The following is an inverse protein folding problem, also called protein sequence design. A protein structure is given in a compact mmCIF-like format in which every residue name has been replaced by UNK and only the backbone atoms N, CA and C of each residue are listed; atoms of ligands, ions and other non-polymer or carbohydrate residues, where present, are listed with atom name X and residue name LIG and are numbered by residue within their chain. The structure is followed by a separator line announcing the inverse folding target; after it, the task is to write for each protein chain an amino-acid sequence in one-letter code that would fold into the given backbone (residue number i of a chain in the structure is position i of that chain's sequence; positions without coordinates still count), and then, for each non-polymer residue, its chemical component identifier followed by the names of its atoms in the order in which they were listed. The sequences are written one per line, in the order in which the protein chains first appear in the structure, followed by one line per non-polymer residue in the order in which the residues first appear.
data_IF_675477369829
#
_entry.id   IF_675477369829
#
_cell.length_a   1.000
_cell.length_b   1.000
_cell.length_c   1.000
_cell.angle_alpha   90.00
_cell.angle_beta   90.00
_cell.angle_gamma   90.00
#
_symmetry.space_group_name_H-M   'P 1'
#
loop_
_entity.id
_entity.type
_entity.pdbx_description
1 polymer ?
2 branched ?
3 non-polymer ?
4 water ?
#
# COMPACT_ATOMS: atom_id res chain seq x y z
N UNK A 1 5.65 18.99 13.57
CA UNK A 1 6.60 19.56 14.57
C UNK A 1 6.89 21.03 14.23
N UNK A 2 7.74 21.26 13.24
CA UNK A 2 8.09 22.62 12.83
C UNK A 2 6.94 23.29 12.06
N UNK A 3 6.92 24.63 12.09
CA UNK A 3 5.89 25.42 11.42
C UNK A 3 5.97 25.44 9.89
N UNK A 4 4.81 25.39 9.25
CA UNK A 4 4.73 25.44 7.78
C UNK A 4 4.93 26.90 7.35
N UNK A 5 5.43 27.11 6.12
CA UNK A 5 5.64 28.47 5.62
C UNK A 5 4.35 29.00 5.02
N UNK A 6 4.39 30.26 4.60
CA UNK A 6 3.23 30.88 3.95
C UNK A 6 3.01 30.14 2.64
N UNK A 7 1.76 29.79 2.35
CA UNK A 7 1.41 29.08 1.13
C UNK A 7 0.13 29.66 0.55
N UNK A 8 0.04 29.74 -0.77
CA UNK A 8 -1.15 30.24 -1.43
C UNK A 8 -1.82 29.10 -2.18
N UNK A 9 -3.07 28.81 -1.83
CA UNK A 9 -3.81 27.74 -2.47
C UNK A 9 -5.30 27.93 -2.27
N UNK A 10 -6.13 27.25 -3.09
CA UNK A 10 -7.59 27.35 -2.99
C UNK A 10 -8.08 27.08 -1.57
N UNK A 11 -9.00 27.92 -1.11
CA UNK A 11 -9.57 27.79 0.22
C UNK A 11 -10.55 26.61 0.25
N UNK A 12 -10.39 25.69 1.23
CA UNK A 12 -11.31 24.55 1.27
C UNK A 12 -12.75 25.05 1.45
N UNK A 13 -13.70 24.40 0.78
CA UNK A 13 -15.09 24.81 0.85
C UNK A 13 -15.89 23.92 1.79
N UNK A 14 -16.15 24.43 2.99
CA UNK A 14 -16.90 23.70 4.01
C UNK A 14 -18.25 23.17 3.53
N UNK A 15 -18.91 23.93 2.68
CA UNK A 15 -20.23 23.52 2.17
C UNK A 15 -20.17 22.91 0.77
N UNK A 16 -19.00 22.35 0.43
CA UNK A 16 -18.80 21.72 -0.87
C UNK A 16 -18.02 20.42 -0.69
N UNK A 17 -18.69 19.27 -0.82
CA UNK A 17 -18.03 17.97 -0.67
C UNK A 17 -16.90 17.79 -1.68
N UNK A 18 -15.85 17.06 -1.29
CA UNK A 18 -14.73 16.79 -2.18
C UNK A 18 -15.27 16.01 -3.37
N UNK A 19 -15.81 14.84 -3.06
CA UNK A 19 -16.38 13.95 -4.05
C UNK A 19 -17.80 13.63 -3.60
N UNK A 20 -18.71 13.51 -4.56
CA UNK A 20 -20.09 13.20 -4.24
C UNK A 20 -20.41 11.83 -4.79
N UNK A 21 -19.40 11.19 -5.36
CA UNK A 21 -19.56 9.86 -5.94
C UNK A 21 -18.93 8.76 -5.12
N UNK A 22 -18.08 9.13 -4.16
CA UNK A 22 -17.41 8.14 -3.33
C UNK A 22 -17.28 8.54 -1.87
N UNK A 23 -17.09 7.54 -1.03
CA UNK A 23 -16.91 7.73 0.41
C UNK A 23 -15.46 8.16 0.59
N UNK A 24 -15.23 9.30 1.24
CA UNK A 24 -13.88 9.78 1.44
C UNK A 24 -13.34 9.68 2.87
N UNK A 25 -14.10 9.01 3.74
CA UNK A 25 -13.69 8.83 5.14
C UNK A 25 -14.41 7.59 5.70
N UNK A 26 -13.69 6.77 6.45
CA UNK A 26 -14.27 5.55 7.04
C UNK A 26 -15.09 5.83 8.31
N UNK A 27 -15.84 4.83 8.79
CA UNK A 27 -16.64 5.02 10.01
C UNK A 27 -15.76 5.25 11.25
N UNK A 28 -14.46 4.95 11.13
CA UNK A 28 -13.57 5.19 12.27
C UNK A 28 -12.72 6.44 12.04
N UNK A 29 -13.18 7.26 11.10
CA UNK A 29 -12.58 8.55 10.75
C UNK A 29 -11.21 8.54 10.12
N UNK A 30 -10.90 7.50 9.35
CA UNK A 30 -9.63 7.42 8.63
C UNK A 30 -9.97 7.88 7.22
N UNK A 31 -9.15 8.77 6.64
CA UNK A 31 -9.46 9.22 5.28
C UNK A 31 -9.29 8.11 4.24
N UNK A 32 -10.08 8.19 3.18
CA UNK A 32 -9.99 7.23 2.08
C UNK A 32 -9.43 8.10 0.97
N UNK A 33 -8.20 7.80 0.59
CA UNK A 33 -7.47 8.58 -0.41
C UNK A 33 -7.90 8.43 -1.86
N UNK A 34 -8.58 9.48 -2.37
CA UNK A 34 -9.04 9.56 -3.75
C UNK A 34 -8.48 10.85 -4.34
N UNK A 35 -8.27 10.87 -5.66
CA UNK A 35 -7.78 12.08 -6.30
C UNK A 35 -8.85 13.15 -6.01
N UNK A 36 -8.43 14.37 -5.73
CA UNK A 36 -9.38 15.40 -5.41
C UNK A 36 -9.59 15.59 -3.92
N UNK A 37 -9.06 14.69 -3.10
CA UNK A 37 -9.24 14.84 -1.65
C UNK A 37 -8.06 15.52 -0.96
N UNK A 38 -6.93 15.65 -1.65
CA UNK A 38 -5.77 16.24 -1.02
C UNK A 38 -4.99 17.26 -1.83
N UNK A 39 -4.34 18.18 -1.12
CA UNK A 39 -3.48 19.18 -1.74
C UNK A 39 -2.09 18.59 -1.50
N UNK A 40 -1.47 18.07 -2.56
CA UNK A 40 -0.15 17.46 -2.43
C UNK A 40 0.91 18.44 -1.99
N UNK A 41 0.71 19.72 -2.29
CA UNK A 41 1.67 20.73 -1.91
C UNK A 41 1.77 20.89 -0.40
N UNK A 42 0.62 20.86 0.26
CA UNK A 42 0.61 20.98 1.71
C UNK A 42 1.26 19.75 2.34
N UNK A 43 0.83 18.58 1.88
CA UNK A 43 1.36 17.30 2.38
C UNK A 43 2.86 17.15 2.17
N UNK A 44 3.37 17.54 1.00
CA UNK A 44 4.80 17.46 0.73
C UNK A 44 5.55 18.30 1.74
N UNK A 45 5.06 19.52 1.98
CA UNK A 45 5.68 20.41 2.94
C UNK A 45 5.76 19.75 4.32
N UNK A 46 4.62 19.26 4.80
CA UNK A 46 4.57 18.63 6.10
C UNK A 46 5.59 17.51 6.23
N UNK A 47 5.67 16.63 5.23
CA UNK A 47 6.60 15.52 5.30
C UNK A 47 8.06 15.87 5.02
N UNK A 48 8.31 16.87 4.18
CA UNK A 48 9.69 17.24 3.91
C UNK A 48 10.31 17.83 5.17
N UNK A 49 9.52 18.62 5.91
CA UNK A 49 10.00 19.25 7.13
C UNK A 49 10.40 18.22 8.19
N UNK A 50 9.94 16.98 8.02
CA UNK A 50 10.26 15.91 8.95
C UNK A 50 11.40 15.10 8.36
N UNK A 51 11.84 15.47 7.16
CA UNK A 51 12.90 14.77 6.47
C UNK A 51 12.55 13.28 6.44
N UNK A 52 11.32 13.01 6.01
CA UNK A 52 10.77 11.66 5.93
C UNK A 52 11.45 10.73 4.93
N UNK A 53 11.73 9.50 5.36
CA UNK A 53 12.35 8.50 4.50
C UNK A 53 11.37 7.32 4.32
N UNK A 54 11.11 6.96 3.06
CA UNK A 54 10.18 5.87 2.78
C UNK A 54 10.87 4.65 2.20
N UNK A 55 10.65 3.50 2.83
CA UNK A 55 11.21 2.27 2.34
C UNK A 55 10.16 1.59 1.48
N UNK A 56 10.57 1.06 0.34
CA UNK A 56 9.65 0.36 -0.56
C UNK A 56 10.19 -1.05 -0.70
N UNK A 57 9.42 -2.03 -0.26
CA UNK A 57 9.84 -3.43 -0.32
C UNK A 57 9.13 -4.23 -1.41
N UNK A 58 9.90 -5.08 -2.08
CA UNK A 58 9.37 -5.96 -3.12
C UNK A 58 10.12 -7.28 -3.09
N UNK A 59 9.41 -8.35 -3.40
CA UNK A 59 10.01 -9.68 -3.44
C UNK A 59 9.99 -10.11 -4.89
N UNK A 60 11.17 -10.29 -5.47
CA UNK A 60 11.29 -10.71 -6.86
C UNK A 60 12.00 -12.06 -6.92
N UNK A 61 11.22 -13.12 -6.81
CA UNK A 61 11.76 -14.47 -6.85
C UNK A 61 11.54 -15.14 -8.20
N UNK A 62 12.53 -15.94 -8.61
CA UNK A 62 12.48 -16.66 -9.87
C UNK A 62 12.23 -15.78 -11.10
N UNK A 63 11.18 -16.13 -11.84
CA UNK A 63 10.81 -15.41 -13.05
C UNK A 63 10.44 -13.94 -12.84
N UNK A 64 9.92 -13.61 -11.67
CA UNK A 64 9.52 -12.24 -11.39
C UNK A 64 10.61 -11.18 -11.45
N UNK A 65 11.88 -11.59 -11.38
CA UNK A 65 12.97 -10.62 -11.43
C UNK A 65 12.91 -9.85 -12.74
N UNK A 66 12.18 -10.39 -13.71
CA UNK A 66 12.03 -9.75 -15.00
C UNK A 66 11.16 -8.50 -14.95
N UNK A 67 10.42 -8.32 -13.85
CA UNK A 67 9.55 -7.16 -13.70
C UNK A 67 10.23 -6.00 -12.98
N UNK A 68 11.41 -6.26 -12.41
CA UNK A 68 12.15 -5.25 -11.66
C UNK A 68 12.50 -3.99 -12.42
N UNK A 69 12.98 -4.14 -13.66
CA UNK A 69 13.37 -2.97 -14.44
C UNK A 69 12.23 -1.97 -14.62
N UNK A 70 11.10 -2.44 -15.14
CA UNK A 70 9.96 -1.56 -15.36
C UNK A 70 9.44 -1.02 -14.02
N UNK A 71 9.45 -1.88 -13.00
CA UNK A 71 8.98 -1.50 -11.66
C UNK A 71 9.80 -0.32 -11.12
N UNK A 72 11.11 -0.53 -11.03
CA UNK A 72 12.02 0.50 -10.51
C UNK A 72 12.05 1.77 -11.35
N UNK A 73 12.00 1.63 -12.67
CA UNK A 73 12.03 2.79 -13.56
C UNK A 73 10.81 3.69 -13.37
N UNK A 74 9.63 3.08 -13.30
CA UNK A 74 8.42 3.85 -13.13
C UNK A 74 8.33 4.41 -11.70
N UNK A 75 8.89 3.67 -10.73
CA UNK A 75 8.88 4.14 -9.35
C UNK A 75 9.68 5.44 -9.28
N UNK A 76 10.79 5.49 -10.02
CA UNK A 76 11.64 6.66 -10.05
C UNK A 76 10.89 7.86 -10.59
N UNK A 77 9.92 7.62 -11.46
CA UNK A 77 9.15 8.70 -12.05
C UNK A 77 7.92 9.10 -11.27
N UNK A 78 7.32 8.17 -10.52
CA UNK A 78 6.11 8.49 -9.78
C UNK A 78 6.05 8.25 -8.27
N UNK A 79 7.02 7.51 -7.72
CA UNK A 79 6.97 7.19 -6.30
C UNK A 79 7.76 8.09 -5.36
N UNK A 80 7.03 8.82 -4.52
CA UNK A 80 7.62 9.70 -3.52
C UNK A 80 8.67 10.66 -4.07
N UNK A 81 8.50 11.10 -5.32
CA UNK A 81 9.46 12.01 -5.94
C UNK A 81 9.65 13.27 -5.08
N UNK A 82 10.89 13.53 -4.69
CA UNK A 82 11.18 14.69 -3.88
C UNK A 82 11.52 14.32 -2.46
N UNK A 83 11.22 13.07 -2.07
CA UNK A 83 11.51 12.61 -0.73
C UNK A 83 12.57 11.51 -0.77
N UNK A 84 13.12 11.18 0.39
CA UNK A 84 14.12 10.11 0.48
C UNK A 84 13.45 8.75 0.37
N UNK A 85 13.96 7.91 -0.52
CA UNK A 85 13.41 6.58 -0.73
C UNK A 85 14.49 5.51 -0.70
N UNK A 86 14.17 4.40 -0.06
CA UNK A 86 15.08 3.28 0.02
C UNK A 86 14.35 2.05 -0.46
N UNK A 87 14.78 1.50 -1.60
CA UNK A 87 14.16 0.30 -2.15
C UNK A 87 14.82 -0.92 -1.53
N UNK A 88 14.02 -1.91 -1.17
CA UNK A 88 14.54 -3.15 -0.62
C UNK A 88 14.04 -4.27 -1.53
N UNK A 89 14.95 -4.81 -2.33
CA UNK A 89 14.60 -5.88 -3.25
C UNK A 89 15.03 -7.23 -2.70
N UNK A 90 14.05 -8.04 -2.28
CA UNK A 90 14.34 -9.37 -1.77
C UNK A 90 14.25 -10.32 -2.96
N UNK A 91 15.38 -10.92 -3.32
CA UNK A 91 15.42 -11.82 -4.47
C UNK A 91 16.31 -13.04 -4.28
N UNK A 92 16.10 -14.04 -5.13
CA UNK A 92 16.88 -15.26 -5.09
C UNK A 92 17.93 -15.21 -6.20
N UNK A 93 17.96 -14.08 -6.91
CA UNK A 93 18.92 -13.87 -7.99
C UNK A 93 19.49 -12.47 -7.93
N UNK A 94 20.30 -12.18 -6.92
CA UNK A 94 20.92 -10.86 -6.72
C UNK A 94 21.60 -10.28 -7.96
N UNK A 95 22.25 -11.12 -8.74
CA UNK A 95 22.95 -10.68 -9.94
C UNK A 95 22.02 -10.32 -11.09
N UNK A 96 20.76 -10.72 -10.99
CA UNK A 96 19.80 -10.42 -12.04
C UNK A 96 19.08 -9.08 -11.84
N UNK A 97 19.29 -8.45 -10.69
CA UNK A 97 18.65 -7.16 -10.44
C UNK A 97 19.22 -6.13 -11.41
N UNK A 98 18.37 -5.55 -12.26
CA UNK A 98 18.85 -4.56 -13.23
C UNK A 98 19.49 -3.33 -12.59
N UNK A 99 20.44 -2.74 -13.31
CA UNK A 99 21.11 -1.53 -12.84
C UNK A 99 20.27 -0.35 -13.29
N UNK A 100 19.42 0.15 -12.39
CA UNK A 100 18.55 1.28 -12.71
C UNK A 100 19.11 2.58 -12.14
N UNK A 101 19.00 3.65 -12.91
CA UNK A 101 19.50 4.94 -12.47
C UNK A 101 18.52 5.57 -11.48
N UNK A 102 19.04 5.99 -10.34
CA UNK A 102 18.19 6.58 -9.30
C UNK A 102 18.42 8.06 -9.08
N UNK A 103 17.35 8.78 -8.76
CA UNK A 103 17.45 10.20 -8.50
C UNK A 103 18.17 10.40 -7.17
N UNK A 104 18.62 11.62 -6.90
CA UNK A 104 19.32 11.89 -5.66
C UNK A 104 18.46 11.62 -4.43
N UNK A 105 19.09 11.17 -3.35
CA UNK A 105 18.36 10.88 -2.13
C UNK A 105 17.62 9.55 -2.16
N UNK A 106 17.88 8.76 -3.19
CA UNK A 106 17.22 7.48 -3.32
C UNK A 106 18.24 6.35 -3.47
N UNK A 107 18.02 5.27 -2.73
CA UNK A 107 18.95 4.16 -2.80
C UNK A 107 18.27 2.80 -2.90
N UNK A 108 19.05 1.80 -3.26
CA UNK A 108 18.51 0.45 -3.41
C UNK A 108 19.39 -0.58 -2.73
N UNK A 109 18.76 -1.48 -1.99
CA UNK A 109 19.47 -2.54 -1.30
C UNK A 109 18.95 -3.87 -1.82
N UNK A 110 19.87 -4.77 -2.18
CA UNK A 110 19.48 -6.07 -2.65
C UNK A 110 19.73 -7.05 -1.51
N UNK A 111 18.67 -7.71 -1.04
CA UNK A 111 18.82 -8.68 0.04
C UNK A 111 18.52 -10.05 -0.55
N UNK A 112 19.51 -10.94 -0.51
CA UNK A 112 19.34 -12.28 -1.03
C UNK A 112 18.58 -13.13 -0.06
N UNK A 113 17.63 -13.92 -0.57
CA UNK A 113 16.83 -14.78 0.29
C UNK A 113 16.88 -16.22 -0.22
N UNK A 134 17.25 -8.19 8.78
CA UNK A 134 16.86 -7.98 10.19
C UNK A 134 15.90 -6.79 10.36
N UNK A 135 14.73 -7.07 10.94
CA UNK A 135 13.70 -6.07 11.17
C UNK A 135 14.26 -4.77 11.75
N UNK A 136 15.08 -4.89 12.77
CA UNK A 136 15.70 -3.76 13.45
C UNK A 136 16.29 -2.76 12.45
N UNK A 137 16.86 -3.30 11.36
CA UNK A 137 17.47 -2.49 10.32
C UNK A 137 16.49 -1.44 9.79
N UNK A 138 15.28 -1.89 9.47
CA UNK A 138 14.23 -0.99 8.97
C UNK A 138 13.96 0.13 9.96
N UNK A 139 13.94 -0.22 11.24
CA UNK A 139 13.68 0.74 12.31
C UNK A 139 14.63 1.93 12.30
N UNK A 140 15.86 1.71 11.87
CA UNK A 140 16.84 2.78 11.86
C UNK A 140 17.11 3.39 10.48
N UNK A 141 16.57 2.80 9.43
CA UNK A 141 16.81 3.35 8.11
C UNK A 141 15.65 4.10 7.49
N UNK A 142 14.42 3.72 7.85
CA UNK A 142 13.26 4.37 7.28
C UNK A 142 12.19 4.70 8.33
N UNK A 143 11.28 5.60 7.97
CA UNK A 143 10.22 6.00 8.85
C UNK A 143 8.94 5.26 8.48
N UNK A 144 8.79 4.95 7.21
CA UNK A 144 7.61 4.24 6.72
C UNK A 144 8.00 3.13 5.78
N UNK A 145 7.18 2.09 5.75
CA UNK A 145 7.42 0.95 4.87
C UNK A 145 6.20 0.77 3.98
N UNK A 146 6.44 0.65 2.69
CA UNK A 146 5.38 0.43 1.72
C UNK A 146 5.71 -0.92 1.09
N UNK A 147 4.77 -1.87 1.19
CA UNK A 147 5.00 -3.22 0.67
C UNK A 147 4.12 -3.53 -0.54
N UNK A 148 4.75 -3.77 -1.69
CA UNK A 148 4.00 -4.05 -2.90
C UNK A 148 4.53 -5.22 -3.71
N UNK A 149 3.77 -5.60 -4.74
CA UNK A 149 4.16 -6.68 -5.64
C UNK A 149 5.07 -6.10 -6.72
N UNK A 150 5.96 -6.92 -7.25
CA UNK A 150 6.90 -6.47 -8.26
C UNK A 150 6.33 -6.44 -9.68
N UNK A 151 5.39 -7.32 -10.00
CA UNK A 151 4.80 -7.33 -11.33
C UNK A 151 3.79 -6.21 -11.49
N UNK A 152 4.25 -4.98 -11.27
CA UNK A 152 3.40 -3.79 -11.35
C UNK A 152 4.22 -2.64 -11.95
N UNK A 153 3.55 -1.53 -12.23
CA UNK A 153 4.24 -0.36 -12.77
C UNK A 153 3.47 0.88 -12.35
N UNK A 154 4.20 1.93 -12.00
CA UNK A 154 3.54 3.17 -11.61
C UNK A 154 3.22 3.92 -12.88
N UNK A 155 2.00 4.44 -12.97
CA UNK A 155 1.57 5.18 -14.15
C UNK A 155 1.22 6.62 -13.79
N UNK A 156 1.15 6.90 -12.49
CA UNK A 156 0.85 8.24 -12.04
C UNK A 156 1.34 8.40 -10.60
N UNK A 157 1.15 9.60 -10.07
CA UNK A 157 1.58 9.98 -8.73
C UNK A 157 1.15 9.06 -7.58
N UNK A 158 2.13 8.70 -6.76
CA UNK A 158 1.93 7.91 -5.56
C UNK A 158 2.91 8.55 -4.59
N UNK A 159 2.39 9.49 -3.78
CA UNK A 159 3.26 10.21 -2.86
C UNK A 159 2.91 10.11 -1.40
N UNK A 160 3.34 11.10 -0.63
CA UNK A 160 3.12 11.14 0.82
C UNK A 160 1.68 11.15 1.30
N UNK A 161 0.73 11.37 0.39
CA UNK A 161 -0.67 11.37 0.79
C UNK A 161 -1.07 10.00 1.38
N UNK A 162 -0.27 8.96 1.10
CA UNK A 162 -0.57 7.62 1.62
C UNK A 162 0.05 7.31 2.98
N UNK A 163 1.07 8.07 3.37
CA UNK A 163 1.78 7.85 4.62
C UNK A 163 0.93 8.08 5.87
N UNK A 164 0.98 7.10 6.77
CA UNK A 164 0.18 7.13 7.99
C UNK A 164 0.66 5.93 8.83
N UNK A 165 0.26 5.88 10.11
CA UNK A 165 0.73 4.73 10.89
C UNK A 165 0.41 3.37 10.26
N UNK A 166 -0.79 3.22 9.69
CA UNK A 166 -1.18 1.95 9.08
C UNK A 166 -2.20 2.14 7.94
N UNK A 167 -1.91 1.59 6.76
CA UNK A 167 -2.84 1.72 5.64
C UNK A 167 -3.02 0.46 4.82
N UNK A 168 -4.25 0.29 4.32
CA UNK A 168 -4.60 -0.85 3.49
C UNK A 168 -5.13 -0.25 2.20
N UNK A 169 -5.27 -1.07 1.15
CA UNK A 169 -5.74 -0.58 -0.13
C UNK A 169 -7.00 -1.33 -0.58
N UNK A 170 -7.98 -0.61 -1.10
CA UNK A 170 -9.22 -1.23 -1.56
C UNK A 170 -8.97 -2.08 -2.82
N UNK A 171 -9.30 -3.36 -2.75
CA UNK A 171 -9.12 -4.26 -3.88
C UNK A 171 -9.92 -3.72 -5.07
N UNK A 172 -9.28 -3.59 -6.24
CA UNK A 172 -9.93 -3.07 -7.45
C UNK A 172 -11.12 -3.86 -7.96
N UNK A 173 -11.31 -5.07 -7.45
CA UNK A 173 -12.41 -5.89 -7.90
C UNK A 173 -13.55 -6.08 -6.91
N UNK A 174 -13.44 -5.52 -5.72
CA UNK A 174 -14.50 -5.68 -4.71
C UNK A 174 -14.95 -4.39 -4.04
N UNK A 175 -14.36 -3.26 -4.43
CA UNK A 175 -14.71 -2.00 -3.81
C UNK A 175 -16.21 -1.66 -3.85
N UNK A 176 -16.92 -2.18 -4.84
CA UNK A 176 -18.34 -1.91 -4.93
C UNK A 176 -19.20 -3.08 -4.48
N UNK A 177 -18.54 -4.13 -3.98
CA UNK A 177 -19.25 -5.33 -3.54
C UNK A 177 -19.76 -5.25 -2.11
N UNK A 178 -20.68 -6.13 -1.76
CA UNK A 178 -21.22 -6.18 -0.41
C UNK A 178 -20.26 -7.10 0.35
N UNK A 179 -20.23 -7.00 1.67
CA UNK A 179 -19.31 -7.81 2.46
C UNK A 179 -19.48 -9.31 2.25
N UNK A 180 -20.72 -9.77 2.19
CA UNK A 180 -21.00 -11.19 2.01
C UNK A 180 -20.36 -11.73 0.73
N UNK A 181 -20.11 -10.85 -0.23
CA UNK A 181 -19.50 -11.24 -1.49
C UNK A 181 -17.97 -11.27 -1.41
N UNK A 182 -17.40 -10.58 -0.43
CA UNK A 182 -15.94 -10.54 -0.25
C UNK A 182 -15.36 -11.95 -0.14
N UNK A 183 -14.19 -12.16 -0.72
CA UNK A 183 -13.57 -13.48 -0.67
C UNK A 183 -12.73 -13.70 0.59
N UNK A 184 -13.30 -13.33 1.74
CA UNK A 184 -12.64 -13.51 3.03
C UNK A 184 -12.53 -15.02 3.29
N UNK A 185 -11.71 -15.41 4.25
CA UNK A 185 -11.62 -16.83 4.59
C UNK A 185 -12.90 -17.08 5.36
N UNK A 186 -13.66 -18.11 4.99
CA UNK A 186 -14.92 -18.39 5.68
C UNK A 186 -14.94 -19.61 6.58
N UNK A 187 -13.80 -20.27 6.75
CA UNK A 187 -13.71 -21.47 7.59
C UNK A 187 -13.33 -21.13 9.04
N UNK A 188 -14.23 -21.40 10.00
CA UNK A 188 -14.01 -21.15 11.42
C UNK A 188 -12.71 -21.77 11.93
N UNK A 189 -12.21 -22.77 11.21
CA UNK A 189 -10.98 -23.44 11.61
C UNK A 189 -9.75 -22.54 11.40
N UNK A 190 -9.78 -21.72 10.35
CA UNK A 190 -8.67 -20.83 10.03
C UNK A 190 -8.63 -19.57 10.90
N UNK A 191 -7.41 -19.11 11.16
CA UNK A 191 -7.21 -17.91 11.96
C UNK A 191 -7.67 -16.66 11.22
N UNK A 192 -7.67 -16.73 9.89
CA UNK A 192 -8.08 -15.61 9.05
C UNK A 192 -9.59 -15.58 8.85
N UNK A 193 -10.29 -16.46 9.55
CA UNK A 193 -11.75 -16.56 9.45
C UNK A 193 -12.51 -15.26 9.75
N UNK A 194 -13.43 -14.91 8.86
CA UNK A 194 -14.27 -13.72 9.01
C UNK A 194 -15.70 -14.08 8.63
N UNK A 195 -16.64 -14.06 9.60
CA UNK A 195 -18.04 -14.39 9.32
C UNK A 195 -18.68 -13.46 8.29
N UNK A 196 -19.80 -13.90 7.72
CA UNK A 196 -20.51 -13.13 6.70
C UNK A 196 -21.04 -11.77 7.14
N UNK A 197 -21.29 -11.59 8.43
CA UNK A 197 -21.82 -10.32 8.91
C UNK A 197 -20.75 -9.33 9.36
N UNK A 198 -19.48 -9.68 9.19
CA UNK A 198 -18.38 -8.81 9.57
C UNK A 198 -17.53 -8.40 8.38
N UNK A 199 -16.89 -7.24 8.48
CA UNK A 199 -16.05 -6.76 7.39
C UNK A 199 -16.39 -5.37 6.92
N UNK A 200 -15.37 -4.55 6.75
CA UNK A 200 -15.56 -3.18 6.28
C UNK A 200 -15.31 -3.12 4.78
N UNK A 201 -14.08 -3.47 4.39
CA UNK A 201 -13.68 -3.49 3.00
C UNK A 201 -12.86 -4.74 2.76
N UNK A 202 -12.55 -5.00 1.49
CA UNK A 202 -11.69 -6.13 1.15
C UNK A 202 -10.39 -5.49 0.69
N UNK A 203 -9.35 -5.63 1.49
CA UNK A 203 -8.07 -5.02 1.15
C UNK A 203 -7.20 -5.94 0.31
N UNK A 204 -6.34 -5.34 -0.50
CA UNK A 204 -5.40 -6.04 -1.35
C UNK A 204 -4.17 -6.48 -0.59
N UNK A 205 -3.66 -7.66 -0.89
CA UNK A 205 -2.46 -8.12 -0.21
C UNK A 205 -1.23 -7.48 -0.84
N UNK A 206 -1.38 -6.98 -2.06
CA UNK A 206 -0.26 -6.40 -2.77
C UNK A 206 0.07 -4.92 -2.62
N UNK A 207 -0.55 -4.23 -1.67
CA UNK A 207 -0.24 -2.83 -1.45
C UNK A 207 -0.74 -2.37 -0.09
N UNK A 208 0.17 -2.39 0.88
CA UNK A 208 -0.15 -1.98 2.23
C UNK A 208 1.12 -1.43 2.84
N UNK A 209 0.99 -0.69 3.93
CA UNK A 209 2.16 -0.13 4.58
C UNK A 209 1.83 0.70 5.80
N UNK A 210 2.80 1.50 6.23
CA UNK A 210 2.63 2.35 7.39
C UNK A 210 3.96 2.56 8.08
N UNK A 211 3.94 2.89 9.36
CA UNK A 211 5.20 3.09 10.08
C UNK A 211 5.89 1.73 10.18
N UNK A 212 7.20 1.73 10.37
CA UNK A 212 7.92 0.47 10.47
C UNK A 212 7.35 -0.37 11.62
N UNK A 213 7.06 0.28 12.74
CA UNK A 213 6.51 -0.42 13.89
C UNK A 213 5.19 -1.13 13.56
N UNK A 214 4.26 -0.40 12.95
CA UNK A 214 2.97 -0.99 12.61
C UNK A 214 3.07 -2.09 11.55
N UNK A 215 3.92 -1.90 10.55
CA UNK A 215 4.08 -2.91 9.52
C UNK A 215 4.69 -4.18 10.12
N UNK A 216 5.68 -4.01 11.00
CA UNK A 216 6.29 -5.18 11.63
C UNK A 216 5.28 -5.93 12.51
N UNK A 217 4.42 -5.18 13.19
CA UNK A 217 3.39 -5.81 14.02
C UNK A 217 2.42 -6.61 13.17
N UNK A 218 2.05 -6.06 12.01
CA UNK A 218 1.12 -6.73 11.12
C UNK A 218 1.71 -8.01 10.54
N UNK A 219 2.96 -7.95 10.08
CA UNK A 219 3.58 -9.12 9.48
C UNK A 219 3.85 -10.17 10.55
N UNK A 220 4.17 -9.72 11.75
CA UNK A 220 4.43 -10.65 12.85
C UNK A 220 3.13 -11.37 13.22
N UNK A 221 2.01 -10.65 13.26
CA UNK A 221 0.73 -11.25 13.60
C UNK A 221 0.31 -12.23 12.51
N UNK A 222 0.60 -11.85 11.26
CA UNK A 222 0.24 -12.69 10.12
C UNK A 222 1.05 -13.97 10.08
N UNK A 223 2.36 -13.86 10.29
CA UNK A 223 3.23 -15.03 10.27
C UNK A 223 2.82 -16.03 11.35
N UNK A 224 2.49 -15.54 12.54
CA UNK A 224 2.08 -16.41 13.63
C UNK A 224 0.73 -17.08 13.31
N UNK A 225 -0.20 -16.31 12.75
CA UNK A 225 -1.51 -16.84 12.41
C UNK A 225 -1.39 -17.93 11.35
N UNK A 226 -0.51 -17.70 10.38
CA UNK A 226 -0.30 -18.67 9.30
C UNK A 226 0.31 -19.95 9.83
N UNK A 227 1.14 -19.84 10.86
CA UNK A 227 1.77 -21.00 11.46
C UNK A 227 0.72 -21.84 12.18
N UNK A 228 -0.11 -21.19 12.98
CA UNK A 228 -1.16 -21.88 13.71
C UNK A 228 -2.04 -22.66 12.73
N UNK A 229 -2.40 -22.03 11.62
CA UNK A 229 -3.23 -22.69 10.61
C UNK A 229 -2.50 -23.88 9.99
N UNK A 230 -1.20 -23.71 9.76
CA UNK A 230 -0.40 -24.77 9.17
C UNK A 230 -0.34 -25.97 10.10
N UNK A 231 -0.19 -25.70 11.40
CA UNK A 231 -0.13 -26.74 12.40
C UNK A 231 -1.47 -27.47 12.45
N UNK A 232 -2.54 -26.78 12.09
CA UNK A 232 -3.87 -27.38 12.09
C UNK A 232 -4.23 -27.87 10.69
N UNK A 233 -3.21 -28.04 9.85
CA UNK A 233 -3.42 -28.52 8.50
C UNK A 233 -4.43 -27.75 7.67
N UNK A 234 -4.32 -26.43 7.66
CA UNK A 234 -5.24 -25.61 6.88
C UNK A 234 -4.53 -24.39 6.30
N UNK A 235 -4.96 -23.97 5.12
CA UNK A 235 -4.38 -22.81 4.45
C UNK A 235 -5.50 -21.91 3.94
N UNK A 236 -5.57 -20.69 4.45
CA UNK A 236 -6.60 -19.72 4.05
C UNK A 236 -6.77 -19.65 2.54
N UNK A 237 -8.00 -19.45 2.10
CA UNK A 237 -8.35 -19.36 0.68
C UNK A 237 -7.42 -18.46 -0.13
N UNK A 238 -7.14 -17.26 0.36
CA UNK A 238 -6.27 -16.36 -0.36
C UNK A 238 -4.97 -16.05 0.36
N UNK A 239 -4.52 -17.06 1.11
CA UNK A 239 -3.27 -17.01 1.86
C UNK A 239 -2.96 -15.72 2.62
N UNK A 240 -1.84 -15.08 2.28
CA UNK A 240 -1.45 -13.85 2.96
C UNK A 240 -2.54 -12.78 2.96
N UNK A 241 -3.16 -12.56 1.81
CA UNK A 241 -4.22 -11.57 1.67
C UNK A 241 -5.39 -11.83 2.61
N UNK A 242 -5.67 -13.10 2.88
CA UNK A 242 -6.77 -13.44 3.78
C UNK A 242 -6.43 -13.01 5.20
N UNK A 243 -5.18 -13.24 5.61
CA UNK A 243 -4.75 -12.85 6.95
C UNK A 243 -4.64 -11.33 7.07
N UNK A 244 -4.22 -10.66 6.00
CA UNK A 244 -4.13 -9.20 6.04
C UNK A 244 -5.51 -8.64 6.34
N UNK A 245 -6.52 -9.16 5.64
CA UNK A 245 -7.88 -8.68 5.83
C UNK A 245 -8.38 -8.89 7.26
N UNK A 246 -7.99 -10.00 7.86
CA UNK A 246 -8.39 -10.30 9.23
C UNK A 246 -7.70 -9.32 10.18
N UNK A 247 -6.43 -9.03 9.92
CA UNK A 247 -5.70 -8.11 10.77
C UNK A 247 -6.29 -6.70 10.67
N UNK A 248 -6.54 -6.23 9.45
CA UNK A 248 -7.08 -4.90 9.26
C UNK A 248 -8.52 -4.74 9.75
N UNK A 249 -9.22 -5.85 9.95
CA UNK A 249 -10.59 -5.82 10.48
C UNK A 249 -10.50 -5.52 11.97
N UNK A 250 -9.58 -6.20 12.65
CA UNK A 250 -9.36 -6.05 14.08
C UNK A 250 -8.50 -4.85 14.49
N UNK A 251 -7.69 -4.33 13.57
CA UNK A 251 -6.85 -3.17 13.81
C UNK A 251 -7.09 -2.27 12.60
N UNK A 252 -8.05 -1.36 12.72
CA UNK A 252 -8.42 -0.46 11.64
C UNK A 252 -7.27 0.38 11.11
N UNK A 253 -7.09 0.41 9.79
CA UNK A 253 -6.00 1.22 9.21
C UNK A 253 -6.30 2.71 9.39
N UNK A 254 -5.27 3.51 9.63
CA UNK A 254 -5.44 4.94 9.82
C UNK A 254 -5.70 5.70 8.52
N UNK A 255 -5.53 5.01 7.41
CA UNK A 255 -5.82 5.55 6.07
C UNK A 255 -6.13 4.36 5.17
N UNK A 256 -7.02 4.58 4.20
CA UNK A 256 -7.37 3.53 3.24
C UNK A 256 -7.17 4.12 1.85
N UNK A 257 -6.39 3.45 1.02
CA UNK A 257 -6.15 3.96 -0.33
C UNK A 257 -7.25 3.45 -1.26
N UNK A 258 -7.68 4.29 -2.19
CA UNK A 258 -8.73 3.90 -3.12
C UNK A 258 -8.09 2.98 -4.16
N UNK A 259 -8.91 2.33 -5.00
CA UNK A 259 -8.40 1.44 -6.05
C UNK A 259 -7.48 2.14 -7.05
N UNK A 260 -7.36 3.46 -6.93
CA UNK A 260 -6.49 4.22 -7.82
C UNK A 260 -5.05 3.74 -7.59
N UNK A 261 -4.79 3.28 -6.37
CA UNK A 261 -3.45 2.85 -5.99
C UNK A 261 -3.05 1.43 -6.36
N UNK A 262 -3.98 0.67 -6.93
CA UNK A 262 -3.71 -0.68 -7.40
C UNK A 262 -4.87 -1.12 -8.28
N UNK A 263 -4.69 -0.93 -9.58
CA UNK A 263 -5.73 -1.26 -10.54
C UNK A 263 -5.23 -2.14 -11.66
N UNK A 264 -6.17 -2.76 -12.37
CA UNK A 264 -5.84 -3.61 -13.51
C UNK A 264 -6.75 -3.13 -14.64
N UNK A 265 -6.21 -2.26 -15.49
CA UNK A 265 -6.97 -1.70 -16.60
C UNK A 265 -7.42 -2.74 -17.63
N UNK A 266 -6.58 -3.74 -17.88
CA UNK A 266 -6.95 -4.78 -18.84
C UNK A 266 -8.18 -5.54 -18.37
N UNK A 267 -8.19 -5.89 -17.09
CA UNK A 267 -9.29 -6.65 -16.51
C UNK A 267 -10.50 -5.82 -16.06
N UNK A 268 -10.28 -4.56 -15.70
CA UNK A 268 -11.37 -3.73 -15.19
C UNK A 268 -11.67 -2.44 -15.96
N UNK A 269 -10.83 -2.11 -16.93
CA UNK A 269 -11.05 -0.91 -17.70
C UNK A 269 -10.69 0.36 -16.95
N UNK A 270 -11.46 1.42 -17.17
CA UNK A 270 -11.23 2.71 -16.52
C UNK A 270 -12.55 3.39 -16.15
N UNK A 271 -13.10 3.07 -14.97
CA UNK A 271 -14.37 3.67 -14.54
C UNK A 271 -14.22 5.18 -14.34
N UNK A 272 -15.34 5.89 -14.39
CA UNK A 272 -15.33 7.34 -14.21
C UNK A 272 -14.91 7.68 -12.78
N UNK A 273 -15.20 6.77 -11.86
CA UNK A 273 -14.87 6.98 -10.46
C UNK A 273 -13.37 7.08 -10.23
N UNK A 274 -12.58 6.62 -11.20
CA UNK A 274 -11.13 6.68 -11.10
C UNK A 274 -10.57 7.78 -11.99
N UNK A 275 -10.23 8.92 -11.37
CA UNK A 275 -9.69 10.06 -12.10
C UNK A 275 -8.23 9.83 -12.46
N UNK A 276 -7.62 8.85 -11.79
CA UNK A 276 -6.23 8.52 -12.03
C UNK A 276 -5.96 7.05 -11.77
N UNK A 277 -5.05 6.48 -12.54
CA UNK A 277 -4.62 5.10 -12.39
C UNK A 277 -3.15 5.29 -12.05
N UNK A 278 -2.81 5.13 -10.77
CA UNK A 278 -1.46 5.37 -10.28
C UNK A 278 -0.49 4.18 -10.27
N UNK A 279 -0.98 2.99 -9.89
CA UNK A 279 -0.16 1.79 -9.79
C UNK A 279 -0.97 0.66 -10.42
N UNK A 280 -0.44 0.05 -11.47
CA UNK A 280 -1.18 -1.01 -12.15
C UNK A 280 -0.45 -2.30 -12.42
N UNK A 281 -1.22 -3.32 -12.78
CA UNK A 281 -0.69 -4.64 -13.06
C UNK A 281 -0.07 -4.64 -14.46
N UNK A 282 1.02 -5.38 -14.61
CA UNK A 282 1.70 -5.48 -15.90
C UNK A 282 1.15 -6.68 -16.66
N UNK A 283 0.37 -6.43 -17.73
CA UNK A 283 -0.20 -7.52 -18.53
C UNK A 283 0.86 -8.43 -19.13
X LIG B 1 -8.37 -11.54 -7.80
X LIG B 1 -6.87 -11.20 -7.69
X LIG B 1 -6.19 -12.22 -6.77
X LIG B 1 -6.91 -12.25 -5.42
X LIG B 1 -8.40 -12.54 -5.63
X LIG B 1 -9.19 -12.50 -4.33
X LIG B 1 -9.03 -10.56 -8.60
X LIG B 1 -6.25 -11.23 -8.99
X LIG B 1 -6.76 -11.00 -4.78
X LIG B 1 -8.97 -11.55 -6.50
X LIG B 1 -10.44 -13.15 -4.47
X LIG B 1 -10.19 -11.12 -9.31
X LIG B 1 -10.82 -9.82 -9.85
X LIG B 1 -12.30 -9.94 -10.42
X LIG B 1 -13.36 -10.65 -9.42
X LIG B 1 -14.92 -10.50 -9.65
X LIG B 1 -15.60 -9.49 -8.74
X LIG B 2 -5.14 -10.41 -9.18
X LIG B 2 -4.48 -10.74 -10.53
X LIG B 2 -5.41 -10.38 -11.68
X LIG B 2 -5.87 -8.93 -11.56
X LIG B 2 -6.52 -8.70 -10.19
X LIG B 2 -6.95 -7.26 -9.96
X LIG B 2 -4.18 -12.13 -10.57
X LIG B 2 -4.74 -10.57 -12.93
X LIG B 2 -4.76 -8.05 -11.72
X LIG B 2 -5.57 -9.03 -9.14
X LIG C 1 2.43 -13.81 6.40
X LIG D 1 0.02 -10.47 5.98
X LIG E 1 7.11 -4.99 3.88
X LIG F 1 -11.91 18.29 -1.99
#
# INVERSE_FOLDING_TARGET
MVSLPRMVYPQPKVLTPCRKDVLVVTPWLAPIVWEGTFNIDILNEQFRLQNTTIGLTVFAIKKYVAFLKLFLETAEKHFMVGHRVHYYVFTDQPAAVPRVTLGTGRQLSVLEVRAYKRWQDVSMRRMEMISDFCERRFLSEVDYLVCVDVDMEFRDHVGVEILTPLFGTLHPGFYGSSREAFTYERRPQSQAYIPKDEGDFYYLGGFFGGSVQEVQRLTRACHQAMMVDQANGIEAVWHDESHLNKYLLRHKPTKVLSPEYLWDQQLLGWPAVLRKLRFTAVP
DLG C1 C2 C3 C4 C5 C6 O1 O2 O4 O5 O6 C11 C12 C13 C14 C15 C16
FUC C1 C2 C3 C4 C5 C6 O2 O3 O4 O5
HG HG
HG HG
HG HG
HG HG
#
